data_IF_176316071673
#
_entry.id   IF_176316071673
#
_cell.length_a   1.000
_cell.length_b   1.000
_cell.length_c   1.000
_cell.angle_alpha   90.00
_cell.angle_beta   90.00
_cell.angle_gamma   90.00
#
_symmetry.space_group_name_H-M   'P 1'
#
loop_
_entity.id
_entity.type
_entity.pdbx_description
1 polymer ?
#
# COMPACT_ATOMS: atom_id res chain seq x y z
N UNK A 1 -6.14 32.18 6.30
CA UNK A 1 -6.99 32.00 6.76
C UNK A 1 -7.25 30.91 7.16
N UNK A 2 -7.58 30.76 8.86
CA UNK A 2 -7.10 29.50 9.64
C UNK A 2 -8.60 28.72 9.50
N UNK A 3 -8.63 27.23 8.89
CA UNK A 3 -9.13 26.61 8.62
C UNK A 3 -9.83 25.88 10.29
N UNK A 4 -11.11 25.77 10.75
CA UNK A 4 -11.76 25.23 11.92
C UNK A 4 -10.99 23.82 11.67
N UNK A 5 -10.45 23.52 13.65
CA UNK A 5 -10.11 22.30 13.52
C UNK A 5 -10.26 20.96 12.59
N UNK A 6 -11.72 21.03 13.16
CA UNK A 6 -12.80 20.01 12.90
C UNK A 6 -13.30 19.87 11.10
N UNK A 7 -12.98 21.24 10.41
CA UNK A 7 -13.05 21.09 8.85
C UNK A 7 -11.53 20.83 8.55
N UNK A 8 -10.36 21.11 9.11
CA UNK A 8 -8.92 20.71 9.07
C UNK A 8 -9.37 18.70 8.50
N UNK A 9 -9.49 18.19 9.43
CA UNK A 9 -9.55 16.53 10.21
C UNK A 9 -10.35 16.09 8.87
N UNK A 10 -11.58 16.67 8.80
CA UNK A 10 -12.30 15.73 7.66
C UNK A 10 -12.00 16.30 6.03
N UNK A 11 -10.78 17.46 6.08
CA UNK A 11 -10.23 17.28 4.79
C UNK A 11 -9.22 16.54 4.68
N UNK A 12 -8.71 16.25 5.73
CA UNK A 12 -7.30 15.33 6.01
C UNK A 12 -7.56 13.98 5.23
N UNK A 13 -8.91 13.68 6.36
CA UNK A 13 -9.16 12.06 6.42
C UNK A 13 -9.84 12.00 4.74
N UNK A 14 -11.07 12.41 3.96
CA UNK A 14 -11.32 12.52 2.92
C UNK A 14 -9.82 12.38 2.05
N UNK A 15 -9.01 13.43 1.77
CA UNK A 15 -7.89 13.27 1.04
C UNK A 15 -7.02 11.91 1.69
N UNK A 16 -6.93 11.68 2.69
CA UNK A 16 -5.98 10.56 2.74
C UNK A 16 -6.91 9.04 2.65
N UNK A 17 -8.60 8.90 2.81
CA UNK A 17 -8.87 7.85 2.08
C UNK A 17 -9.10 7.37 0.29
N UNK A 18 -9.21 8.89 -0.54
CA UNK A 18 -8.80 9.35 -1.71
C UNK A 18 -7.61 8.77 -2.31
N UNK A 19 -6.79 9.03 -1.38
CA UNK A 19 -5.11 8.63 -1.72
C UNK A 19 -4.47 7.29 -1.80
N UNK A 20 -5.27 6.73 -0.65
CA UNK A 20 -4.97 5.27 -0.20
C UNK A 20 -6.20 4.38 -0.76
N UNK A 21 -7.63 4.88 -1.55
CA UNK A 21 -7.85 4.40 -3.06
C UNK A 21 -6.82 4.09 -4.14
N UNK A 22 -6.36 5.33 -3.97
CA UNK A 22 -5.44 5.56 -5.70
C UNK A 22 -4.12 4.25 -5.58
N UNK A 23 -4.19 4.61 -4.33
CA UNK A 23 -2.43 3.76 -3.97
C UNK A 23 -2.95 2.02 -4.47
N UNK A 24 -4.32 1.91 -3.68
CA UNK A 24 -5.08 0.67 -3.80
C UNK A 24 -5.25 0.13 -5.46
N UNK A 25 -5.78 0.81 -6.02
CA UNK A 25 -5.97 1.06 -7.81
C UNK A 25 -4.70 0.15 -8.25
N UNK A 26 -3.20 1.65 -8.00
CA UNK A 26 -2.31 1.44 -8.39
C UNK A 26 -2.10 0.09 -8.26
N UNK A 27 -1.66 -0.69 -7.64
CA UNK A 27 -1.38 -1.50 -6.67
C UNK A 27 -1.93 -2.89 -7.67
N UNK A 28 -2.83 -2.82 -7.70
CA UNK A 28 -3.92 -3.80 -8.54
C UNK A 28 -3.74 -3.50 -9.77
N UNK A 29 -3.24 -2.42 -10.30
CA UNK A 29 -3.37 -2.34 -11.74
C UNK A 29 -1.72 -2.90 -11.90
N UNK A 30 -0.62 -2.61 -11.20
CA UNK A 30 0.62 -3.10 -11.06
C UNK A 30 0.46 -4.24 -10.89
N UNK A 31 -0.12 -4.96 -10.35
CA UNK A 31 -0.86 -6.55 -10.20
C UNK A 31 -0.86 -7.46 -11.55
N UNK A 32 -1.22 -6.73 -12.60
CA UNK A 32 -1.02 -7.31 -13.91
C UNK A 32 0.82 -7.02 -14.61
N UNK A 33 1.28 -6.77 -14.28
CA UNK A 33 2.48 -5.51 -15.43
C UNK A 33 3.77 -6.62 -14.84
N UNK A 34 4.83 -6.61 -15.74
CA UNK A 34 5.98 -7.42 -15.72
C UNK A 34 7.20 -6.98 -14.78
N UNK A 35 7.12 -5.50 -14.71
CA UNK A 35 7.86 -4.69 -14.06
C UNK A 35 7.54 -4.63 -12.67
N UNK A 36 6.60 -5.15 -11.85
CA UNK A 36 6.47 -5.52 -11.06
C UNK A 36 7.64 -5.11 -9.53
N UNK A 37 8.59 -5.18 -9.75
CA UNK A 37 9.59 -5.30 -8.49
C UNK A 37 9.81 -3.57 -8.37
N UNK A 38 9.82 -2.90 -9.34
CA UNK A 38 10.43 -1.50 -9.04
C UNK A 38 8.90 -1.24 -8.74
N UNK A 39 7.75 -1.06 -9.18
CA UNK A 39 6.81 -0.55 -9.17
C UNK A 39 6.09 -0.90 -7.09
N UNK A 40 6.38 -1.92 -6.82
CA UNK A 40 6.23 -1.98 -5.77
C UNK A 40 7.36 -1.38 -4.79
N UNK A 41 8.37 -1.37 -5.00
CA UNK A 41 8.89 -0.17 -4.29
C UNK A 41 8.84 1.25 -4.61
N UNK A 42 8.28 1.64 -5.77
CA UNK A 42 7.99 3.06 -5.79
C UNK A 42 6.57 3.17 -4.63
N UNK A 43 5.65 1.79 -4.83
CA UNK A 43 4.65 2.27 -3.82
C UNK A 43 5.13 2.33 -2.67
N UNK A 44 5.94 1.44 -2.27
CA UNK A 44 6.16 1.33 -0.56
C UNK A 44 6.86 2.78 -0.39
N UNK A 45 8.08 3.70 -1.12
CA UNK A 45 8.45 5.12 -1.02
C UNK A 45 7.55 5.58 -0.91
N UNK A 46 6.28 5.93 -1.67
CA UNK A 46 4.76 6.80 -1.54
C UNK A 46 4.91 6.60 -0.37
N UNK A 47 4.17 5.80 -0.25
CA UNK A 47 3.72 5.38 0.94
C UNK A 47 4.18 6.07 2.34
N UNK A 48 5.41 6.17 2.04
CA UNK A 48 6.50 6.43 3.74
C UNK A 48 6.24 7.66 3.44
N UNK A 49 6.55 8.35 2.02
CA UNK A 49 6.80 9.72 1.76
C UNK A 49 5.52 10.73 2.19
N UNK A 50 4.43 10.05 1.73
CA UNK A 50 3.02 10.04 2.50
C UNK A 50 2.58 10.21 3.84
N UNK A 51 3.21 9.09 4.35
CA UNK A 51 2.99 9.23 5.75
C UNK A 51 4.00 10.91 6.79
N UNK A 52 5.07 10.96 6.31
CA UNK A 52 5.88 12.05 6.64
C UNK A 52 5.06 13.23 6.32
N UNK A 53 4.42 13.15 5.09
CA UNK A 53 3.47 14.37 4.77
C UNK A 53 2.41 14.97 5.87
N UNK A 54 1.96 13.81 6.08
CA UNK A 54 0.89 13.59 7.03
C UNK A 54 1.19 14.56 8.56
N UNK A 55 2.23 14.06 8.96
CA UNK A 55 2.87 14.79 10.15
C UNK A 55 3.08 16.01 10.48
N UNK A 56 3.17 16.41 9.07
CA UNK A 56 3.38 17.84 9.38
C UNK A 56 2.26 18.63 8.88
N UNK A 57 1.36 18.31 8.36
CA UNK A 57 0.29 19.11 7.79
C UNK A 57 -0.94 18.64 8.39
N UNK A 58 -0.76 17.75 9.54
CA UNK A 58 -2.00 17.75 10.70
C UNK A 58 -1.81 18.91 11.76
N UNK A 59 -3.41 19.68 11.94
CA UNK A 59 -3.66 20.87 12.67
C UNK A 59 -3.19 20.86 14.36
N UNK A 60 -2.70 21.56 14.31
CA UNK A 60 -1.68 21.74 15.94
C UNK A 60 -2.95 21.48 16.79
N UNK A 61 -3.10 20.93 17.73
CA UNK A 61 -4.40 20.48 18.62
C UNK A 61 -4.17 21.53 20.01
N UNK A 62 -5.26 21.85 20.08
CA UNK A 62 -5.29 22.88 21.13
C UNK A 62 -5.76 22.35 22.63
N UNK A 63 -6.41 21.20 22.52
CA UNK A 63 -6.99 20.59 23.17
C UNK A 63 -6.36 19.06 24.34
N UNK A 64 -6.36 18.33 24.61
CA UNK A 64 -6.01 17.17 25.04
C UNK A 64 -6.61 16.06 24.22
N UNK A 65 -7.98 15.83 24.43
CA UNK A 65 -8.45 14.99 23.66
C UNK A 65 -7.87 15.13 22.00
N UNK A 66 -7.99 16.28 21.32
CA UNK A 66 -7.40 16.75 20.25
C UNK A 66 -5.57 15.97 19.80
N UNK A 67 -4.82 16.43 20.93
CA UNK A 67 -3.89 15.50 20.98
C UNK A 67 -3.93 14.05 20.67
N UNK A 68 -4.34 13.45 21.55
CA UNK A 68 -4.97 11.72 21.25
C UNK A 68 -5.45 11.55 19.90
N UNK A 69 -6.25 12.02 19.50
CA UNK A 69 -6.77 11.75 18.22
C UNK A 69 -5.69 11.88 17.46
N UNK A 70 -5.28 13.26 16.83
CA UNK A 70 -3.99 13.40 16.24
C UNK A 70 -2.95 12.09 16.20
N UNK A 71 -2.66 12.03 17.67
CA UNK A 71 -1.87 10.87 17.75
C UNK A 71 -2.00 9.15 17.04
N UNK A 72 -3.29 9.11 17.93
CA UNK A 72 -3.73 8.03 16.56
C UNK A 72 -3.81 7.64 15.41
N UNK A 73 -4.18 8.90 15.03
CA UNK A 73 -4.55 9.16 13.57
C UNK A 73 -2.99 8.85 12.48
N UNK A 74 -2.13 9.37 13.15
CA UNK A 74 -0.75 9.29 12.97
C UNK A 74 -0.14 8.07 12.97
N UNK A 75 -0.75 6.76 14.00
CA UNK A 75 -0.14 5.52 14.10
C UNK A 75 -1.00 4.72 13.26
N UNK A 76 -2.25 4.74 13.15
CA UNK A 76 -2.96 4.32 12.58
C UNK A 76 -3.02 4.40 10.64
N UNK A 77 -2.56 5.22 10.40
CA UNK A 77 -2.28 5.12 9.30
C UNK A 77 -1.13 4.35 8.34
N UNK A 78 -0.12 5.00 8.68
CA UNK A 78 1.05 3.91 8.85
C UNK A 78 0.69 2.63 8.73
N UNK A 79 0.03 2.24 9.90
CA UNK A 79 -0.25 0.21 9.65
C UNK A 79 -1.18 -0.19 9.08
N UNK A 80 -2.09 0.98 8.96
CA UNK A 80 -2.94 0.82 7.22
C UNK A 80 -2.03 0.44 6.33
N UNK A 81 -1.62 1.46 6.12
CA UNK A 81 -0.25 1.50 4.69
C UNK A 81 0.02 -0.75 4.93
N UNK A 82 0.62 -0.43 6.11
CA UNK A 82 2.04 -1.48 5.93
C UNK A 82 0.74 -3.02 6.14
N UNK A 83 -0.22 -3.38 6.39
CA UNK A 83 -1.57 -4.36 6.24
C UNK A 83 -1.27 -4.30 4.82
N UNK A 84 -1.63 -3.27 4.08
CA UNK A 84 -2.13 -3.26 2.53
C UNK A 84 -1.39 -3.82 1.97
N UNK A 85 0.15 -3.13 2.48
CA UNK A 85 1.18 -3.71 1.83
C UNK A 85 1.70 -5.23 2.19
N UNK A 86 1.64 -5.80 3.24
CA UNK A 86 2.09 -6.91 3.75
C UNK A 86 0.70 -7.71 2.72
N UNK A 87 -0.58 -7.75 2.72
CA UNK A 87 -1.43 -8.64 2.14
C UNK A 87 -1.66 -8.85 1.01
N UNK A 88 -0.45 -7.86 -0.24
CA UNK A 88 -0.33 -7.85 -0.85
C UNK A 88 1.66 -8.48 -1.48
N UNK A 89 2.16 -8.62 -0.52
CA UNK A 89 3.38 -9.42 -0.55
C UNK A 89 2.54 -10.73 -0.33
N UNK A 90 1.83 -11.15 0.65
CA UNK A 90 1.61 -12.44 0.69
C UNK A 90 1.02 -13.32 -0.75
N UNK A 91 -0.19 -12.33 -1.06
CA UNK A 91 -0.92 -12.94 -2.54
C UNK A 91 0.44 -12.89 -3.63
N UNK A 92 1.62 -11.98 -3.38
CA UNK A 92 2.90 -12.19 -4.54
C UNK A 92 3.41 -13.24 -4.43
N UNK A 93 3.42 -13.90 -2.97
CA UNK A 93 4.25 -14.92 -2.98
C UNK A 93 3.93 -15.86 -3.02
N UNK A 94 2.61 -16.31 -3.19
CA UNK A 94 1.63 -17.62 -3.72
C UNK A 94 1.68 -17.21 -5.21
N UNK A 95 1.39 -16.47 -5.83
CA UNK A 95 1.57 -15.67 -7.27
C UNK A 95 2.65 -16.12 -8.08
N UNK A 96 3.72 -16.15 -7.14
CA UNK A 96 5.31 -16.68 -7.27
C UNK A 96 5.57 -18.31 -7.13
N UNK A 97 5.13 -18.59 -6.59
CA UNK A 97 5.38 -20.54 -6.51
C UNK A 97 4.20 -21.19 -7.33
N UNK A 98 2.80 -20.49 -7.51
CA UNK A 98 1.94 -21.03 -8.91
C UNK A 98 2.57 -20.83 -9.71
N UNK A 99 3.23 -20.07 -10.54
CA UNK A 99 3.93 -19.79 -11.27
C UNK A 99 5.22 -20.87 -12.17
N UNK A 100 5.96 -20.82 -10.36
CA UNK A 100 6.91 -21.85 -10.61
C UNK A 100 6.67 -23.00 -10.49
N UNK A 101 5.44 -23.78 -10.38
CA UNK A 101 5.19 -24.94 -9.85
C UNK A 101 4.49 -25.30 -11.75
N UNK A 102 3.76 -24.41 -11.93
CA UNK A 102 3.34 -24.49 -13.45
C UNK A 102 4.59 -24.48 -14.52
N UNK A 103 5.68 -24.11 -14.19
CA UNK A 103 7.04 -23.77 -15.25
C UNK A 103 7.82 -25.32 -15.26
N UNK A 104 7.79 -25.65 -13.74
CA UNK A 104 8.38 -26.83 -13.33
C UNK A 104 8.02 -28.26 -14.22
N UNK A 105 6.50 -28.26 -13.88
CA UNK A 105 5.71 -29.01 -14.62
C UNK A 105 5.98 -29.37 -16.11
N UNK A 106 5.50 -28.00 -16.66
CA UNK A 106 5.86 -28.15 -17.98
C UNK A 106 6.81 -28.45 -18.38
N UNK A 107 8.38 -28.55 -17.88
CA UNK A 107 9.74 -28.82 -18.00
C UNK A 107 9.50 -30.02 -17.78
N UNK A 108 8.98 -31.33 -17.47
CA UNK A 108 8.86 -32.89 -17.20
C UNK A 108 7.96 -32.67 -18.55
N UNK A 109 6.99 -32.58 -18.98
CA UNK A 109 6.25 -33.06 -20.00
C UNK A 109 6.97 -32.69 -21.28
N UNK A 110 7.75 -31.73 -21.80
CA UNK A 110 8.54 -31.18 -22.86
C UNK A 110 9.64 -31.87 -22.84
N UNK A 111 10.27 -32.79 -21.73
CA UNK A 111 11.31 -33.69 -21.98
C UNK A 111 11.17 -34.93 -21.55
N UNK A 112 9.33 -35.11 -22.11
CA UNK A 112 8.95 -36.58 -21.99
C UNK A 112 8.47 -37.16 -23.45
N UNK A 113 8.39 -35.73 -24.13
CA UNK A 113 8.39 -35.41 -25.49
C UNK A 113 9.73 -35.55 -26.52
N UNK A 114 11.03 -35.47 -26.13
CA UNK A 114 11.93 -35.05 -26.47
C UNK A 114 13.11 -36.55 -26.56
N UNK A 115 12.38 -38.08 -25.71
CA UNK A 115 13.04 -38.72 -25.54
C UNK A 115 12.31 -40.06 -26.72
N UNK A 116 11.25 -39.79 -26.76
CA UNK A 116 10.53 -41.02 -27.97
C UNK A 116 10.45 -40.19 -28.91
#
# INVERSE_FOLDING_TARGET
>A
MTMVFKNAIVFIVLNGLAFLSSLFVIIILVMELPMWKLLYGSVAALSVAMSAAYITIFPNPNGELEKIQTRLFIMAFPVMIGAILYNTFIAFTNDKESRHKVDFQASYFSSSYSIA
#
